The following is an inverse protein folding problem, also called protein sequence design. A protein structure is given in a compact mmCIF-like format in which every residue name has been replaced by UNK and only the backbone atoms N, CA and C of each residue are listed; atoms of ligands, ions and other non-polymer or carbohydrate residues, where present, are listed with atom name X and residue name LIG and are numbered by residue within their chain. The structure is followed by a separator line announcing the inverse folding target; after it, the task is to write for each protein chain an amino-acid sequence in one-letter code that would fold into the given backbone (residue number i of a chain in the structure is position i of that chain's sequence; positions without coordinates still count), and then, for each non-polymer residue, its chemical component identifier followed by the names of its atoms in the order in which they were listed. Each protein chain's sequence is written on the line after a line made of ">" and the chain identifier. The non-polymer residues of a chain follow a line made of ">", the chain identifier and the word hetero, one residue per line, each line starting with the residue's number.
data_IF_952697294707
#
_entry.id   IF_952697294707
#
_cell.length_a   1.000
_cell.length_b   1.000
_cell.length_c   1.000
_cell.angle_alpha   90.00
_cell.angle_beta   90.00
_cell.angle_gamma   90.00
#
_symmetry.space_group_name_H-M   'P 1'
#
loop_
_entity.id
_entity.type
_entity.pdbx_description
1 polymer ?
#
# COMPACT_ATOMS: atom_id res chain seq x y z
N UNK A 1 -52.77 63.88 -7.83
CA UNK A 1 -51.42 62.42 -8.78
C UNK A 1 -50.96 62.12 -7.64
N UNK A 2 -50.96 60.54 -7.00
CA UNK A 2 -50.19 60.09 -5.84
C UNK A 2 -49.20 59.07 -7.01
N UNK A 3 -47.78 59.78 -6.67
CA UNK A 3 -46.59 59.10 -6.97
C UNK A 3 -46.68 57.88 -6.10
N UNK A 4 -46.42 56.53 -6.42
CA UNK A 4 -46.28 55.24 -6.48
C UNK A 4 -44.93 55.22 -6.59
N UNK A 5 -44.10 54.62 -5.56
CA UNK A 5 -42.62 54.74 -5.55
C UNK A 5 -42.24 53.19 -5.40
N UNK A 6 -42.28 52.63 -6.50
CA UNK A 6 -41.78 51.32 -6.77
C UNK A 6 -40.37 51.12 -6.47
N UNK A 7 -40.23 50.41 -4.99
CA UNK A 7 -38.99 50.18 -4.18
C UNK A 7 -38.22 48.40 -4.45
N UNK A 8 -37.38 48.43 -5.86
CA UNK A 8 -36.79 47.37 -6.34
C UNK A 8 -35.90 46.87 -5.17
N UNK A 9 -36.38 45.52 -5.28
CA UNK A 9 -35.56 44.92 -4.19
C UNK A 9 -34.31 43.79 -4.93
N UNK A 10 -33.25 43.94 -5.10
CA UNK A 10 -32.55 43.40 -5.72
C UNK A 10 -32.01 42.54 -4.66
N UNK A 11 -32.50 40.96 -4.66
CA UNK A 11 -31.49 39.93 -4.38
C UNK A 11 -30.31 39.62 -4.73
N UNK A 12 -29.43 40.01 -4.07
CA UNK A 12 -27.57 39.64 -4.78
C UNK A 12 -28.02 37.79 -3.98
N UNK A 13 -27.85 36.64 -4.66
CA UNK A 13 -27.53 35.76 -5.00
C UNK A 13 -26.33 35.30 -5.27
N UNK A 14 -25.50 35.67 -3.99
CA UNK A 14 -24.70 35.08 -3.50
C UNK A 14 -24.21 33.66 -3.59
N UNK A 15 -23.23 33.49 -5.02
CA UNK A 15 -22.89 32.01 -5.06
C UNK A 15 -22.23 31.29 -4.06
N UNK A 16 -22.73 30.38 -3.38
CA UNK A 16 -21.84 29.90 -1.77
C UNK A 16 -21.27 28.75 -2.93
N UNK A 17 -20.00 29.00 -3.34
CA UNK A 17 -18.60 27.90 -3.88
C UNK A 17 -18.48 27.37 -2.47
N UNK A 18 -19.97 26.18 -2.69
CA UNK A 18 -19.09 24.67 -2.42
C UNK A 18 -17.72 24.26 -2.66
N UNK A 19 -17.05 24.78 -2.10
CA UNK A 19 -15.51 23.95 -2.42
C UNK A 19 -16.11 22.25 -1.78
N UNK A 20 -15.81 21.76 -2.38
CA UNK A 20 -15.60 20.07 -2.78
C UNK A 20 -14.51 19.70 -2.11
N UNK A 21 -14.84 19.19 -0.70
CA UNK A 21 -13.54 19.30 0.45
C UNK A 21 -13.13 17.81 0.21
N UNK A 22 -11.36 17.77 -0.03
CA UNK A 22 -11.02 16.49 -0.62
C UNK A 22 -10.36 15.63 0.50
N UNK A 23 -10.62 14.78 0.68
CA UNK A 23 -9.92 13.44 1.66
C UNK A 23 -8.95 13.05 0.67
N UNK A 24 -7.40 13.12 1.57
CA UNK A 24 -6.42 12.45 1.39
C UNK A 24 -5.73 11.02 2.32
N UNK A 25 -5.91 10.43 0.87
CA UNK A 25 -5.26 8.86 1.58
C UNK A 25 -4.25 8.62 1.16
N UNK A 26 -3.30 8.74 2.20
CA UNK A 26 -1.79 8.58 1.66
C UNK A 26 -1.17 6.86 1.95
N UNK A 27 -1.17 6.72 0.80
CA UNK A 27 -0.62 5.05 0.64
C UNK A 27 0.40 4.19 -0.25
N UNK A 28 0.39 3.26 -0.26
CA UNK A 28 1.55 2.50 -1.50
C UNK A 28 1.11 2.33 -3.01
N UNK A 29 2.13 2.09 -3.64
CA UNK A 29 1.96 2.04 -5.07
C UNK A 29 1.26 0.72 -5.04
N UNK A 30 2.16 -0.31 -4.72
CA UNK A 30 0.81 -1.95 -4.70
C UNK A 30 0.03 -2.06 -4.19
N UNK A 31 -0.57 -1.77 -3.06
CA UNK A 31 -2.30 -1.07 -3.13
C UNK A 31 -3.15 -0.25 -3.97
N UNK A 32 -2.82 0.76 -4.31
CA UNK A 32 -3.05 1.15 -5.07
C UNK A 32 -3.10 0.39 -6.46
N UNK A 33 -2.31 -0.03 -7.35
CA UNK A 33 -2.29 -0.98 -8.30
C UNK A 33 -2.84 -2.22 -8.34
N UNK A 34 -3.19 -2.37 -6.66
CA UNK A 34 -3.46 -4.13 -6.71
C UNK A 34 -5.48 -3.93 -7.37
N UNK A 35 -5.64 -2.49 -7.08
CA UNK A 35 -7.06 -2.22 -7.29
C UNK A 35 -7.98 -1.85 -6.53
N UNK A 36 -7.70 -2.48 -4.96
CA UNK A 36 -8.81 -2.50 -4.06
C UNK A 36 -9.60 -1.24 -3.57
N UNK A 37 -8.77 0.26 -3.87
CA UNK A 37 -9.34 1.49 -3.71
C UNK A 37 -10.05 1.76 -4.51
N UNK A 38 -10.12 1.47 -5.98
CA UNK A 38 -10.84 1.85 -6.83
C UNK A 38 -12.33 1.12 -7.03
N UNK A 39 -12.78 -0.40 -6.05
CA UNK A 39 -13.52 -0.92 -6.11
C UNK A 39 -13.96 -0.89 -4.64
N UNK A 40 -13.32 0.06 -3.46
CA UNK A 40 -13.91 -0.48 -1.88
C UNK A 40 -14.17 1.30 -1.96
N UNK A 41 -13.30 1.97 -2.27
CA UNK A 41 -13.91 3.86 -1.73
C UNK A 41 -15.26 4.10 -2.57
N UNK A 42 -15.55 3.48 -3.42
CA UNK A 42 -16.75 4.05 -4.11
C UNK A 42 -18.04 3.50 -2.98
N UNK A 43 -17.96 2.48 -2.20
CA UNK A 43 -18.74 2.32 -1.31
C UNK A 43 -19.20 2.99 -0.21
N UNK A 44 -18.03 3.79 0.17
CA UNK A 44 -18.24 5.11 0.61
C UNK A 44 -19.40 5.86 0.61
N UNK A 45 -20.50 6.09 1.12
CA UNK A 45 -21.99 6.70 0.54
C UNK A 45 -22.42 7.79 1.63
N UNK A 46 -21.43 8.06 3.12
CA UNK A 46 -21.79 9.18 3.80
C UNK A 46 -21.83 10.43 3.15
N UNK A 47 -20.94 10.68 2.22
CA UNK A 47 -20.89 12.25 1.98
C UNK A 47 -20.68 12.17 0.68
N UNK A 48 -22.09 12.63 -0.42
CA UNK A 48 -21.86 12.64 -1.53
C UNK A 48 -20.99 13.94 -2.29
N UNK A 49 -20.92 15.05 -1.54
CA UNK A 49 -19.72 16.51 -1.94
C UNK A 49 -18.28 15.88 -1.44
N UNK A 50 -18.55 14.82 -0.82
CA UNK A 50 -16.77 14.38 -0.30
C UNK A 50 -15.83 14.10 -1.67
N UNK A 51 -15.00 14.00 -2.02
CA UNK A 51 -14.27 13.12 -3.21
C UNK A 51 -12.91 12.73 -2.13
N UNK A 52 -12.44 11.55 -2.48
CA UNK A 52 -11.59 10.90 -1.90
C UNK A 52 -10.27 10.41 -2.59
N UNK A 53 -9.13 11.25 -2.64
CA UNK A 53 -8.64 11.14 -3.27
C UNK A 53 -6.87 10.02 -2.37
N UNK A 54 -6.30 9.16 -3.50
CA UNK A 54 -5.10 8.34 -3.03
C UNK A 54 -4.03 8.79 -3.51
N UNK A 55 -3.11 9.16 -2.52
CA UNK A 55 -1.80 9.59 -3.03
C UNK A 55 -0.71 7.92 -2.73
N UNK A 56 -0.44 7.53 -3.70
CA UNK A 56 0.31 6.38 -3.66
C UNK A 56 1.37 6.42 -4.07
N UNK A 57 2.98 6.62 -3.09
CA UNK A 57 3.85 6.10 -3.56
C UNK A 57 4.59 5.32 -2.69
N UNK A 58 6.24 5.48 -2.65
CA UNK A 58 7.00 4.20 -1.78
C UNK A 58 6.40 4.82 -0.49
N UNK A 59 6.45 3.65 0.90
CA UNK A 59 6.07 3.19 2.60
C UNK A 59 6.99 4.66 2.98
N UNK A 60 7.77 5.23 2.86
CA UNK A 60 8.77 6.36 3.56
C UNK A 60 8.10 7.35 2.86
N UNK A 61 8.08 7.88 2.29
CA UNK A 61 7.39 8.66 1.21
C UNK A 61 5.87 8.92 1.72
N UNK A 62 5.13 8.25 1.90
CA UNK A 62 3.52 8.31 2.40
C UNK A 62 3.71 8.18 3.67
N UNK A 63 4.93 8.44 4.86
CA UNK A 63 4.70 8.57 6.04
C UNK A 63 5.55 9.98 5.80
N UNK A 64 6.32 10.32 5.10
CA UNK A 64 6.74 11.40 5.28
C UNK A 64 5.56 12.93 4.84
N UNK A 65 4.63 12.39 3.79
CA UNK A 65 3.44 13.26 3.17
C UNK A 65 2.66 13.58 4.65
N UNK A 66 2.00 12.38 5.42
CA UNK A 66 1.29 12.22 6.46
C UNK A 66 1.94 12.92 7.33
N UNK A 67 3.27 13.15 7.81
CA UNK A 67 4.01 13.97 8.75
C UNK A 67 3.70 15.48 8.50
N UNK A 68 4.24 15.56 7.33
CA UNK A 68 3.90 17.31 6.95
C UNK A 68 2.55 17.61 6.31
N UNK A 69 1.34 16.71 7.29
CA UNK A 69 -0.37 17.10 7.11
C UNK A 69 -0.67 16.89 5.83
N UNK A 70 -0.04 16.57 4.40
CA UNK A 70 -0.85 16.47 3.64
C UNK A 70 -1.54 14.96 2.88
N UNK A 71 -2.19 14.36 4.33
CA UNK A 71 -3.24 13.24 4.07
C UNK A 71 -3.85 12.92 5.44
N UNK A 72 -5.13 12.64 5.53
CA UNK A 72 -6.16 12.54 6.27
C UNK A 72 -5.89 11.07 7.16
N UNK A 73 -5.49 10.37 6.15
CA UNK A 73 -5.35 9.09 6.41
C UNK A 73 -3.93 8.03 5.90
N UNK A 74 -3.24 7.58 6.63
CA UNK A 74 -2.41 7.02 6.03
C UNK A 74 -2.67 5.50 6.16
N UNK A 75 -2.19 4.60 5.21
CA UNK A 75 -2.61 3.28 4.88
C UNK A 75 -1.47 3.05 4.34
N UNK A 76 -0.39 2.11 5.06
CA UNK A 76 0.89 0.92 4.89
C UNK A 76 1.06 0.09 5.39
N UNK A 77 2.01 -0.57 5.26
CA UNK A 77 2.45 -1.82 5.33
C UNK A 77 3.54 -2.62 5.77
N UNK A 78 4.02 -1.65 6.80
CA UNK A 78 5.04 -1.56 7.54
C UNK A 78 5.09 -1.08 9.05
N UNK A 79 4.74 -2.20 10.25
CA UNK A 79 4.25 -2.13 11.33
C UNK A 79 5.04 -1.55 12.40
N UNK A 80 6.26 -1.72 11.86
CA UNK A 80 8.03 -0.94 12.61
C UNK A 80 7.32 0.76 12.58
N UNK A 81 7.82 1.12 11.27
CA UNK A 81 7.13 2.96 10.52
C UNK A 81 5.88 3.44 10.96
N UNK A 82 5.00 2.61 11.26
CA UNK A 82 3.74 3.02 11.42
C UNK A 82 3.68 3.01 13.22
N UNK A 83 4.22 2.37 13.88
CA UNK A 83 3.62 2.39 15.68
C UNK A 83 5.14 3.41 15.97
N UNK A 84 6.11 3.64 14.84
CA UNK A 84 7.25 5.22 15.18
C UNK A 84 6.47 6.39 14.89
N UNK A 85 5.40 6.42 13.76
CA UNK A 85 4.51 7.14 13.23
C UNK A 85 3.90 8.15 14.56
N UNK A 86 3.16 6.66 15.17
CA UNK A 86 2.03 6.91 16.64
C UNK A 86 2.69 7.44 17.41
N UNK A 87 3.96 6.97 17.92
CA UNK A 87 4.98 6.96 18.90
C UNK A 87 5.12 8.41 19.07
N UNK A 88 5.61 9.46 17.71
CA UNK A 88 6.30 10.51 17.36
C UNK A 88 4.58 11.71 17.30
N UNK A 89 3.55 10.98 18.07
CA UNK A 89 1.95 11.87 17.50
C UNK A 89 1.75 12.29 16.61
N UNK A 90 2.20 12.04 14.84
CA UNK A 90 1.69 11.93 14.21
C UNK A 90 0.22 11.49 13.79
N UNK A 91 -0.13 10.21 14.30
CA UNK A 91 -1.51 9.67 14.38
C UNK A 91 -2.39 9.84 15.65
N UNK A 92 -3.62 9.50 15.85
CA UNK A 92 -4.20 9.50 16.82
C UNK A 92 -5.07 8.10 16.90
N UNK A 93 -5.17 7.43 15.99
CA UNK A 93 -5.99 6.12 15.84
C UNK A 93 -4.75 5.40 15.02
N UNK A 94 -4.87 3.93 15.40
CA UNK A 94 -4.29 2.78 14.37
C UNK A 94 -5.26 1.55 14.53
N UNK A 95 -5.50 0.81 13.35
CA UNK A 95 -6.29 0.08 13.11
C UNK A 95 -5.44 -0.91 12.08
N UNK A 96 -5.46 -2.31 12.24
CA UNK A 96 -5.28 -3.41 11.20
C UNK A 96 -6.68 -3.72 10.07
N UNK A 97 -6.13 -2.77 8.90
CA UNK A 97 -7.29 -2.73 8.11
C UNK A 97 -7.20 -3.87 7.65
N UNK A 98 -6.29 -4.85 7.13
CA UNK A 98 -6.03 -5.86 5.73
C UNK A 98 -5.10 -6.61 5.90
N UNK A 99 -4.55 -7.77 5.53
CA UNK A 99 -3.42 -8.12 5.48
C UNK A 99 -3.27 -9.38 3.72
N UNK A 100 -2.37 -8.96 3.19
CA UNK A 100 -2.11 -9.75 2.10
C UNK A 100 -1.04 -10.80 2.05
N UNK A 101 -0.16 -11.69 1.58
CA UNK A 101 0.57 -11.87 1.71
C UNK A 101 1.85 -11.70 0.47
N UNK A 102 3.19 -12.27 0.69
CA UNK A 102 4.28 -12.09 -0.15
C UNK A 102 4.41 -13.13 -0.69
N UNK A 103 5.11 -13.68 -1.99
CA UNK A 103 5.94 -14.64 -2.55
C UNK A 103 7.04 -14.40 -3.14
N UNK A 104 7.60 -15.20 -2.83
CA UNK A 104 8.84 -15.64 -3.66
C UNK A 104 8.87 -15.69 -5.42
N UNK A 105 9.15 -15.13 -6.43
CA UNK A 105 9.21 -15.74 -7.85
C UNK A 105 10.45 -15.52 -8.42
N UNK A 106 10.10 -17.01 -9.39
CA UNK A 106 11.48 -17.71 -9.99
C UNK A 106 11.13 -18.16 -10.99
N UNK A 107 12.18 -18.71 -11.57
CA UNK A 107 11.83 -19.45 -13.32
C UNK A 107 11.16 -20.53 -13.00
N UNK A 108 10.15 -21.08 -14.18
CA UNK A 108 9.50 -22.12 -13.84
C UNK A 108 9.91 -23.21 -13.70
N UNK A 109 11.14 -23.29 -14.47
CA UNK A 109 12.50 -24.70 -14.52
C UNK A 109 12.88 -24.77 -13.40
N UNK A 110 12.72 -23.85 -12.37
CA UNK A 110 13.61 -24.05 -10.98
C UNK A 110 13.58 -25.28 -10.57
N UNK A 111 14.21 -26.04 -9.96
CA UNK A 111 14.38 -27.52 -9.43
C UNK A 111 15.48 -27.55 -7.56
N UNK A 112 15.38 -26.27 -7.32
CA UNK A 112 16.15 -26.13 -6.08
C UNK A 112 15.11 -24.84 -5.37
N UNK A 113 14.99 -23.82 -5.55
CA UNK A 113 14.35 -23.31 -4.72
C UNK A 113 12.46 -23.46 -4.39
N UNK A 114 12.18 -24.09 -5.69
CA UNK A 114 10.26 -24.67 -5.43
C UNK A 114 11.01 -25.53 -4.63
N UNK A 115 11.53 -26.08 -3.74
CA UNK A 115 11.69 -27.13 -2.78
C UNK A 115 12.21 -26.96 -1.74
N UNK A 116 12.15 -25.44 -1.20
CA UNK A 116 12.13 -24.97 0.06
C UNK A 116 11.33 -25.13 0.58
N UNK A 117 11.47 -25.34 1.98
CA UNK A 117 10.76 -25.39 3.16
C UNK A 117 10.35 -24.20 4.11
N UNK A 118 11.11 -23.65 3.57
CA UNK A 118 10.80 -22.48 4.45
C UNK A 118 11.20 -21.19 3.68
N UNK A 119 10.85 -19.82 3.63
CA UNK A 119 11.30 -18.43 2.76
C UNK A 119 12.93 -18.40 3.41
N UNK A 120 13.06 -18.32 4.30
CA UNK A 120 14.62 -18.60 4.93
C UNK A 120 15.14 -19.66 4.32
N UNK A 121 14.82 -20.89 3.96
CA UNK A 121 15.91 -22.07 3.29
C UNK A 121 15.79 -21.27 2.08
N UNK A 122 14.67 -20.64 1.58
CA UNK A 122 14.57 -20.09 -0.26
C UNK A 122 15.88 -19.20 -0.23
N UNK A 123 15.53 -18.41 0.63
CA UNK A 123 16.77 -17.34 0.81
C UNK A 123 18.08 -17.53 0.95
N UNK A 124 18.52 -18.61 1.86
CA UNK A 124 20.08 -19.08 1.87
C UNK A 124 20.53 -20.15 0.73
N UNK A 125 19.52 -20.92 0.13
CA UNK A 125 19.85 -21.50 -1.16
C UNK A 125 20.24 -20.61 -2.36
N UNK A 126 19.24 -19.02 -2.56
CA UNK A 126 20.11 -18.22 -3.06
C UNK A 126 20.94 -17.59 -2.98
N UNK A 127 21.15 -17.02 -1.30
CA UNK A 127 22.53 -16.61 -1.24
C UNK A 127 23.82 -17.82 -1.54
N UNK A 128 23.66 -18.33 -1.33
CA UNK A 128 24.90 -19.47 -1.51
C UNK A 128 25.08 -20.19 -2.61
N UNK A 129 24.24 -19.95 -3.63
CA UNK A 129 24.77 -20.15 -4.79
C UNK A 129 24.50 -19.20 -6.06
N UNK A 130 24.37 -17.84 -5.25
CA UNK A 130 24.83 -16.52 -6.11
C UNK A 130 23.67 -16.17 -6.90
N UNK A 131 22.52 -16.76 -7.06
CA UNK A 131 21.51 -17.18 -7.89
C UNK A 131 21.08 -15.32 -8.02
N UNK A 132 20.89 -14.88 -9.20
CA UNK A 132 20.50 -13.35 -9.21
C UNK A 132 18.96 -13.19 -8.49
N UNK A 133 19.15 -12.19 -7.89
CA UNK A 133 17.84 -12.16 -6.85
C UNK A 133 17.61 -10.79 -7.38
N UNK A 134 16.70 -9.77 -6.96
CA UNK A 134 16.19 -8.63 -7.91
C UNK A 134 15.95 -8.16 -6.77
N UNK A 135 16.09 -6.86 -6.08
CA UNK A 135 15.79 -6.06 -5.10
C UNK A 135 14.92 -5.47 -5.32
N UNK A 136 13.70 -4.69 -4.70
CA UNK A 136 13.71 -3.07 -4.95
C UNK A 136 14.57 -2.49 -4.40
N UNK A 137 14.91 -2.13 -3.43
CA UNK A 137 15.84 -1.50 -2.73
C UNK A 137 15.66 0.17 -2.84
N UNK A 138 14.02 0.39 -2.62
CA UNK A 138 13.56 1.28 -2.65
C UNK A 138 12.92 1.99 -1.48
N UNK A 139 13.09 2.04 -0.19
CA UNK A 139 13.02 2.03 0.70
C UNK A 139 11.35 1.40 0.83
N UNK A 140 10.35 0.90 0.14
CA UNK A 140 8.94 0.37 0.54
C UNK A 140 9.11 -0.78 1.53
N UNK A 141 7.88 -0.99 2.09
CA UNK A 141 7.29 -2.19 2.84
C UNK A 141 7.70 -3.52 2.20
N UNK A 142 7.56 -3.64 0.71
CA UNK A 142 7.85 -5.05 0.85
C UNK A 142 9.84 -5.33 0.80
N UNK A 143 10.78 -4.37 0.55
CA UNK A 143 12.38 -4.02 0.82
C UNK A 143 12.22 -4.34 2.36
N UNK A 144 11.17 -4.06 2.83
CA UNK A 144 11.71 -3.70 4.40
C UNK A 144 11.28 -5.44 4.82
N UNK A 145 10.26 -6.08 4.28
CA UNK A 145 10.08 -7.61 4.43
C UNK A 145 11.35 -8.42 4.06
N UNK A 146 11.73 -7.97 2.75
CA UNK A 146 13.14 -8.49 2.46
C UNK A 146 14.09 -8.54 3.02
N UNK A 147 14.52 -7.84 3.58
CA UNK A 147 15.75 -7.52 4.65
C UNK A 147 15.25 -8.46 5.88
N UNK A 148 14.38 -7.96 6.13
CA UNK A 148 13.64 -8.87 7.37
C UNK A 148 14.14 -10.10 7.36
N UNK A 149 13.55 -11.01 5.97
CA UNK A 149 14.06 -12.19 5.69
C UNK A 149 16.19 -12.48 5.56
N UNK A 150 16.47 -11.42 5.20
CA UNK A 150 18.15 -11.80 5.18
C UNK A 150 18.72 -11.97 6.50
N UNK A 151 17.66 -10.30 7.29
CA UNK A 151 18.58 -10.26 8.78
C UNK A 151 18.20 -12.16 9.60
N UNK A 152 16.94 -12.22 9.43
CA UNK A 152 16.81 -13.63 9.76
C UNK A 152 18.01 -14.81 9.50
N UNK A 153 18.32 -14.57 8.66
CA UNK A 153 19.66 -15.60 8.17
C UNK A 153 20.98 -14.74 8.80
N UNK A 154 20.92 -13.67 9.47
CA UNK A 154 22.32 -13.14 9.83
C UNK A 154 23.10 -12.72 8.43
N UNK A 155 22.25 -12.46 7.22
CA UNK A 155 22.91 -12.48 5.82
C UNK A 155 22.64 -10.55 5.79
N UNK A 156 23.99 -10.31 4.86
CA UNK A 156 23.88 -9.09 4.41
C UNK A 156 23.78 -8.75 3.14
N UNK A 157 22.84 -9.22 2.57
CA UNK A 157 22.73 -8.88 0.86
C UNK A 157 23.22 -8.20 -0.09
N UNK A 158 24.02 -6.91 0.66
CA UNK A 158 24.48 -5.66 0.38
C UNK A 158 25.95 -6.20 -0.18
N UNK A 159 26.57 -7.61 0.52
CA UNK A 159 27.90 -7.99 -0.02
C UNK A 159 28.11 -8.15 -1.28
N UNK A 160 26.85 -8.37 -1.92
CA UNK A 160 26.66 -9.08 -3.26
C UNK A 160 26.00 -8.41 -4.01
N UNK A 161 26.11 -7.31 -4.14
CA UNK A 161 25.33 -5.98 -4.90
C UNK A 161 26.41 -5.87 -5.83
N UNK A 162 25.21 -5.78 -7.28
CA UNK A 162 25.88 -5.53 -8.34
C UNK A 162 26.44 -6.64 -9.38
N UNK A 163 26.56 -8.04 -8.85
CA UNK A 163 27.01 -9.61 -8.42
C UNK A 163 25.59 -10.88 -8.81
N UNK A 164 25.29 -10.66 -7.41
CA UNK A 164 24.04 -11.65 -7.85
C UNK A 164 22.52 -11.06 -6.80
N UNK A 165 23.16 -9.96 -5.86
CA UNK A 165 21.94 -8.95 -5.48
C UNK A 165 21.58 -7.44 -6.29
N UNK A 166 21.30 -7.90 -7.03
CA UNK A 166 20.43 -6.65 -7.81
C UNK A 166 19.53 -5.35 -7.48
N UNK A 167 20.15 -4.48 -7.38
CA UNK A 167 19.09 -3.13 -6.80
C UNK A 167 18.84 -2.30 -7.42
N UNK A 168 17.06 -2.86 -7.97
CA UNK A 168 16.50 -1.88 -8.64
C UNK A 168 16.15 -0.57 -8.24
N UNK A 169 16.40 -0.25 -6.97
CA UNK A 169 15.62 1.28 -6.97
C UNK A 169 14.55 1.84 -7.21
N UNK A 170 13.82 0.61 -7.67
CA UNK A 170 12.26 0.96 -8.52
C UNK A 170 11.14 0.72 -7.70
N UNK A 171 9.65 0.81 -8.07
CA UNK A 171 8.44 0.26 -7.65
C UNK A 171 8.41 -1.49 -8.13
N UNK A 172 7.68 -2.08 -7.46
CA UNK A 172 7.71 -3.70 -8.24
C UNK A 172 7.86 -3.81 -9.33
N UNK A 173 6.18 -3.55 -10.45
CA UNK A 173 6.19 -3.55 -11.56
C UNK A 173 7.67 -3.76 -12.24
N UNK A 174 8.42 -2.58 -12.60
CA UNK A 174 9.40 -2.41 -12.93
C UNK A 174 10.49 -3.46 -12.61
N UNK A 175 10.78 -3.72 -11.32
CA UNK A 175 11.51 -4.49 -10.89
C UNK A 175 11.44 -5.93 -11.44
N UNK A 176 9.78 -6.30 -11.03
CA UNK A 176 9.20 -7.83 -11.88
C UNK A 176 10.11 -7.85 -13.24
N UNK A 177 10.12 -6.55 -14.09
CA UNK A 177 10.55 -7.10 -15.32
C UNK A 177 11.83 -7.00 -15.56
N UNK A 178 12.95 -6.83 -14.74
CA UNK A 178 13.79 -7.16 -14.41
C UNK A 178 14.43 -8.40 -14.10
N UNK A 179 13.68 -9.07 -13.39
CA UNK A 179 13.62 -10.06 -12.76
C UNK A 179 13.40 -11.52 -13.86
N UNK A 180 12.56 -11.32 -14.48
CA UNK A 180 12.26 -12.04 -15.75
C UNK A 180 13.22 -11.47 -16.51
N UNK A 181 13.70 -10.61 -16.81
CA UNK A 181 14.35 -10.03 -18.02
C UNK A 181 15.89 -10.62 -17.86
N UNK A 182 16.49 -11.08 -16.27
CA UNK A 182 17.25 -11.63 -16.07
C UNK A 182 17.43 -12.97 -15.72
N UNK A 183 16.02 -13.63 -15.76
CA UNK A 183 15.45 -15.24 -15.12
C UNK A 183 16.23 -15.09 -13.86
N UNK A 184 15.90 -14.25 -12.99
CA UNK A 184 16.11 -14.02 -11.70
C UNK A 184 15.26 -14.12 -10.26
N UNK A 185 15.68 -14.11 -9.49
CA UNK A 185 14.31 -14.24 -8.56
C UNK A 185 13.99 -13.15 -7.69
N UNK A 186 12.71 -13.00 -7.54
CA UNK A 186 12.71 -11.65 -6.75
C UNK A 186 11.46 -11.42 -5.65
N UNK A 187 11.36 -11.18 -4.46
CA UNK A 187 10.32 -11.30 -3.57
C UNK A 187 9.03 -10.16 -4.06
N UNK A 188 7.83 -10.49 -3.71
CA UNK A 188 6.74 -9.60 -4.07
C UNK A 188 5.63 -9.90 -3.40
N UNK A 189 4.80 -8.99 -3.08
CA UNK A 189 3.72 -8.93 -2.55
C UNK A 189 2.69 -9.79 -3.93
N UNK A 190 1.69 -10.90 -3.36
CA UNK A 190 0.89 -11.62 -4.03
C UNK A 190 0.26 -11.00 -5.88
N UNK A 191 -0.64 -9.60 -4.65
CA UNK A 191 -1.30 -8.98 -5.78
C UNK A 191 -0.71 -7.95 -6.87
N UNK A 192 0.42 -7.72 -6.49
CA UNK A 192 1.37 -6.86 -7.46
C UNK A 192 1.51 -8.27 -8.68
N UNK A 193 2.28 -9.49 -8.26
CA UNK A 193 2.38 -10.33 -8.88
C UNK A 193 0.80 -10.50 -10.14
N UNK A 194 -0.27 -11.31 -8.84
CA UNK A 194 -1.31 -11.32 -10.41
C UNK A 194 -1.93 -10.07 -10.71
N UNK A 195 -0.92 -8.87 -11.01
CA UNK A 195 -1.76 -8.38 -11.99
C UNK A 195 -0.31 -7.90 -13.35
N UNK A 196 0.46 -8.66 -13.10
CA UNK A 196 1.86 -8.52 -13.57
C UNK A 196 1.87 -9.17 -14.93
N UNK A 197 1.72 -8.64 -16.06
CA UNK A 197 1.13 -9.20 -17.10
C UNK A 197 2.49 -9.72 -18.16
N UNK A 198 3.94 -9.13 -18.11
CA UNK A 198 4.93 -10.24 -18.44
C UNK A 198 5.91 -10.76 -17.88
N UNK A 199 5.07 -11.89 -16.91
CA UNK A 199 5.34 -13.10 -16.07
C UNK A 199 6.49 -14.03 -17.38
N UNK A 200 6.14 -14.59 -18.49
CA UNK A 200 7.04 -14.75 -19.07
C UNK A 200 7.21 -16.72 -18.81
N UNK A 201 8.16 -17.04 -18.56
CA UNK A 201 8.37 -18.29 -17.66
C UNK A 201 8.71 -18.29 -16.18
N UNK A 202 8.26 -17.16 -15.37
CA UNK A 202 8.39 -16.97 -14.30
C UNK A 202 6.94 -17.60 -13.46
N UNK A 203 7.25 -18.08 -12.40
CA UNK A 203 6.19 -18.57 -11.83
C UNK A 203 6.20 -18.40 -9.90
N UNK A 204 5.21 -18.23 -9.16
CA UNK A 204 5.41 -18.68 -7.55
C UNK A 204 6.46 -19.48 -7.34
N UNK A 205 7.06 -19.82 -6.91
CA UNK A 205 8.32 -20.62 -6.35
C UNK A 205 8.26 -20.98 -4.79
N UNK A 206 7.62 -20.17 -3.88
CA UNK A 206 7.61 -20.17 -2.63
C UNK A 206 6.09 -19.38 -2.01
N UNK A 207 5.46 -19.73 -1.66
CA UNK A 207 4.55 -19.03 -0.66
C UNK A 207 4.14 -20.25 0.72
N UNK A 208 3.42 -19.06 1.56
CA UNK A 208 3.28 -19.25 3.28
C UNK A 208 2.47 -18.37 3.25
N UNK A 209 1.08 -18.47 4.13
CA UNK A 209 0.57 -17.23 4.25
C UNK A 209 0.51 -16.89 5.31
N UNK A 210 0.95 -17.90 6.24
CA UNK A 210 1.12 -17.83 7.67
C UNK A 210 2.36 -16.85 7.93
N UNK A 211 3.76 -17.48 6.61
CA UNK A 211 4.84 -16.80 7.35
C UNK A 211 5.02 -15.75 6.91
N UNK A 212 4.46 -15.79 5.56
CA UNK A 212 4.46 -14.22 4.88
C UNK A 212 3.45 -13.28 4.91
N UNK A 213 2.58 -13.23 6.10
CA UNK A 213 1.76 -12.23 6.34
C UNK A 213 2.18 -11.13 5.98
N UNK A 214 1.80 -9.81 5.59
CA UNK A 214 1.83 -8.74 5.06
C UNK A 214 0.86 -7.97 5.53
N UNK A 215 0.50 -7.49 7.05
CA UNK A 215 -0.45 -6.92 7.14
C UNK A 215 -0.66 -5.33 6.43
N UNK A 216 -1.60 -4.73 6.81
CA UNK A 216 -1.66 -2.90 6.47
C UNK A 216 -2.12 -2.85 7.67
N UNK A 217 -1.91 -1.35 7.97
CA UNK A 217 -2.07 -0.45 8.87
C UNK A 217 -2.54 0.98 8.73
N UNK A 218 -3.71 1.37 9.08
CA UNK A 218 -4.54 2.55 8.53
C UNK A 218 -4.58 3.19 9.93
N UNK A 219 -4.11 4.44 9.77
CA UNK A 219 -3.66 5.53 10.78
C UNK A 219 -4.76 6.70 10.45
N UNK A 220 -5.46 7.43 11.41
CA UNK A 220 -5.66 8.84 11.45
C UNK A 220 -4.68 9.79 11.69
N UNK A 221 -4.45 10.58 10.50
CA UNK A 221 -3.51 11.72 11.20
C UNK A 221 -4.19 12.81 12.34
N UNK A 222 -2.71 12.80 12.70
CA UNK A 222 -3.27 14.07 13.96
C UNK A 222 -3.81 15.46 14.02
N UNK A 223 -5.26 15.79 13.78
CA UNK A 223 -5.85 16.94 13.48
C UNK A 223 -4.75 17.85 14.31
N UNK A 224 -4.86 17.85 15.55
CA UNK A 224 -4.35 18.81 16.61
C UNK A 224 -2.67 19.24 16.34
N UNK A 225 -2.21 18.42 15.29
CA UNK A 225 -1.00 19.08 14.63
C UNK A 225 -1.11 19.25 13.33
N UNK A 226 -2.10 19.16 12.57
CA UNK A 226 -2.63 19.36 10.77
C UNK A 226 -3.29 19.68 10.88
N UNK A 227 -3.96 21.26 11.19
CA UNK A 227 -5.09 22.16 11.46
C UNK A 227 -5.74 22.06 10.33
N UNK A 228 -4.92 22.07 9.04
CA UNK A 228 -5.37 21.79 7.64
C UNK A 228 -6.13 21.07 7.36
N UNK A 229 -6.55 19.72 8.30
CA UNK A 229 -7.15 18.72 7.71
C UNK A 229 -8.67 18.95 8.73
N UNK A 230 -9.73 18.19 7.58
CA UNK A 230 -11.00 18.33 8.13
C UNK A 230 -11.50 16.81 9.12
N UNK A 231 -11.06 17.29 10.30
CA UNK A 231 -11.13 15.88 11.66
C UNK A 231 -12.47 15.08 11.15
N UNK A 232 -13.39 15.56 11.27
CA UNK A 232 -15.00 14.65 11.09
C UNK A 232 -14.79 13.95 10.11
N UNK A 233 -14.91 14.50 8.49
CA UNK A 233 -14.89 13.64 7.67
C UNK A 233 -13.85 12.70 7.80
N UNK A 234 -12.43 13.01 8.14
CA UNK A 234 -11.70 12.10 8.12
C UNK A 234 -11.58 10.95 8.84
N UNK A 235 -12.38 11.50 9.97
CA UNK A 235 -12.77 10.27 11.58
C UNK A 235 -13.77 9.53 11.16
N UNK A 236 -15.15 10.11 9.88
CA UNK A 236 -16.37 9.33 9.71
C UNK A 236 -15.12 8.21 8.42
N UNK A 237 -14.76 8.68 7.66
CA UNK A 237 -14.01 7.71 6.50
C UNK A 237 -13.11 6.43 7.63
N UNK A 238 -12.29 6.74 8.32
CA UNK A 238 -11.78 6.03 9.35
C UNK A 238 -12.13 5.05 9.78
N UNK A 239 -13.60 5.42 10.40
CA UNK A 239 -14.24 4.50 10.93
C UNK A 239 -15.06 4.00 10.37
N UNK A 240 -15.77 4.44 9.03
CA UNK A 240 -16.04 3.63 7.73
C UNK A 240 -15.25 2.08 7.70
N UNK A 241 -14.06 2.67 7.22
CA UNK A 241 -12.79 1.68 6.74
C UNK A 241 -12.79 0.63 7.64
N UNK A 242 -12.99 1.24 9.36
CA UNK A 242 -13.09 -0.26 10.43
C UNK A 242 -13.74 -0.81 10.62
N UNK A 243 -15.02 -0.40 9.75
CA UNK A 243 -16.15 -1.39 10.30
C UNK A 243 -16.31 -2.69 9.40
N UNK A 244 -17.40 -3.80 9.88
CA UNK A 244 -17.80 -4.87 9.06
C UNK A 244 -17.73 -4.43 8.05
N UNK A 245 -18.85 -3.66 7.60
CA UNK A 245 -19.47 -3.04 5.87
C UNK A 245 -17.87 -2.73 5.13
N UNK A 246 -17.08 -2.17 5.67
CA UNK A 246 -15.70 -1.97 4.77
C UNK A 246 -15.22 -3.67 4.97
N UNK A 247 -14.97 -4.27 5.66
CA UNK A 247 -14.51 -5.52 6.00
C UNK A 247 -15.03 -6.93 4.88
N UNK A 248 -16.17 -6.51 5.10
CA UNK A 248 -17.22 -7.30 4.09
C UNK A 248 -16.89 -7.24 2.47
N UNK A 249 -16.50 -5.83 2.33
CA UNK A 249 -16.44 -5.65 1.07
C UNK A 249 -14.85 -5.95 0.66
N UNK A 250 -13.95 -5.84 1.75
CA UNK A 250 -12.47 -6.07 1.03
C UNK A 250 -12.88 -7.75 1.31
N UNK A 251 -13.68 -8.97 1.76
CA UNK A 251 -13.58 -10.04 2.10
C UNK A 251 -14.06 -10.12 0.47
N UNK A 252 -15.27 -9.86 -0.33
CA UNK A 252 -15.85 -9.88 -1.33
C UNK A 252 -14.63 -9.39 -2.39
N UNK A 253 -13.45 -8.69 -2.46
CA UNK A 253 -12.64 -8.07 -3.26
C UNK A 253 -12.14 -9.34 -4.08
N UNK A 254 -11.63 -9.44 -5.45
CA UNK A 254 -11.45 -10.57 -5.76
C UNK A 254 -10.22 -9.44 -7.32
N UNK A 255 -9.10 -10.61 -7.08
CA UNK A 255 -8.29 -9.93 -8.54
C UNK A 255 -8.12 -11.65 -9.21
N UNK A 256 -8.07 -11.30 -10.42
CA UNK A 256 -8.16 -12.60 -11.29
C UNK A 256 -9.28 -13.97 -10.70
N UNK A 257 -10.26 -13.96 -10.22
CA UNK A 257 -10.98 -14.55 -9.15
C UNK A 257 -10.42 -15.17 -8.19
N UNK A 258 -9.26 -14.53 -7.46
CA UNK A 258 -8.87 -15.19 -6.48
C UNK A 258 -8.89 -14.34 -5.48
N UNK A 259 -8.65 -14.40 -4.12
CA UNK A 259 -8.83 -13.55 -2.78
C UNK A 259 -7.44 -13.29 -2.70
N UNK A 260 -7.42 -11.76 -2.75
CA UNK A 260 -6.14 -11.26 -2.37
C UNK A 260 -5.86 -10.57 -0.84
N UNK A 261 -7.00 -10.21 -0.22
CA UNK A 261 -6.50 -9.13 0.94
C UNK A 261 -7.68 -10.26 2.17
N UNK A 262 -7.53 -10.20 2.90
CA UNK A 262 -7.97 -10.70 4.06
C UNK A 262 -8.33 -9.66 5.38
N UNK A 263 -8.86 -10.32 6.41
CA UNK A 263 -9.45 -9.33 7.14
C UNK A 263 -9.29 -10.92 8.67
N UNK A 264 -8.74 -10.31 9.63
CA UNK A 264 -8.35 -11.35 11.04
C UNK A 264 -9.48 -11.45 11.54
#
# INVERSE_FOLDING_TARGET
>A
MRKILYLIFFIFLIPINVSSENLLIQSTTSTRDSGLYKYLLPKYTYYNDIKIKVIAVGTGQAIKNAENCDGNILIVHDKGRELDFMSKGYGVKRHELMYNDYVLIGPSNDQDISKSKSITDAFSRIHDKKYKFVSRSDSSGTHSAELAVWRRLSLNPGTGSGKWYLESGQGMGPSLNIAVALNGYIFSDRSSWLRFKNKRNHKILYENKQELKNNYGMILVNHNRCSNLNYKYSLDLFNWLSSDEAANHIRKYRLNNQNVFYID
#
